data_IF_249861956626
#
_entry.id   IF_249861956626
#
_cell.length_a   1.000
_cell.length_b   1.000
_cell.length_c   1.000
_cell.angle_alpha   90.00
_cell.angle_beta   90.00
_cell.angle_gamma   90.00
#
_symmetry.space_group_name_H-M   'P 1'
#
loop_
_entity.id
_entity.type
_entity.pdbx_description
1 polymer ?
#
# COMPACT_ATOMS: atom_id res chain seq x y z
N UNK A 1 -68.00 72.54 -51.01
CA UNK A 1 -68.66 71.83 -51.93
C UNK A 1 -68.14 70.74 -52.11
N UNK A 2 -68.73 69.39 -51.85
CA UNK A 2 -67.83 68.40 -51.82
C UNK A 2 -67.66 67.31 -51.05
N UNK A 3 -68.60 66.36 -50.31
CA UNK A 3 -67.76 65.15 -49.44
C UNK A 3 -67.71 64.46 -50.03
N UNK A 4 -66.33 63.40 -49.90
CA UNK A 4 -66.84 61.99 -50.31
C UNK A 4 -66.53 61.06 -48.78
N UNK A 5 -67.25 60.32 -49.04
CA UNK A 5 -67.71 59.06 -48.17
C UNK A 5 -66.67 57.85 -47.77
N UNK A 6 -67.29 57.36 -46.95
CA UNK A 6 -66.25 56.75 -46.11
C UNK A 6 -65.59 55.18 -46.84
N UNK A 7 -64.12 55.04 -46.70
CA UNK A 7 -63.51 53.94 -47.39
C UNK A 7 -63.38 52.47 -45.97
N UNK A 8 -64.07 51.39 -46.04
CA UNK A 8 -64.11 50.35 -45.08
C UNK A 8 -62.66 49.75 -45.60
N UNK A 9 -61.91 49.38 -44.88
CA UNK A 9 -60.68 49.17 -44.34
C UNK A 9 -60.50 47.43 -43.69
N UNK A 10 -60.73 46.75 -44.00
CA UNK A 10 -60.70 45.31 -43.65
C UNK A 10 -59.05 44.79 -42.85
N UNK A 11 -59.40 44.83 -41.84
CA UNK A 11 -58.65 44.28 -41.36
C UNK A 11 -58.13 42.81 -41.25
N UNK A 12 -57.45 42.29 -41.59
CA UNK A 12 -56.81 40.67 -41.40
C UNK A 12 -56.22 40.64 -40.55
N UNK A 13 -56.18 40.05 -39.19
CA UNK A 13 -55.89 39.44 -38.17
C UNK A 13 -55.07 38.25 -38.87
N UNK A 14 -53.77 38.68 -38.68
CA UNK A 14 -52.61 37.13 -39.13
C UNK A 14 -52.48 36.52 -37.61
N UNK A 15 -53.37 35.31 -37.82
CA UNK A 15 -53.00 34.56 -36.20
C UNK A 15 -51.47 33.69 -36.42
N UNK A 16 -50.54 34.74 -35.65
CA UNK A 16 -49.06 33.85 -35.66
C UNK A 16 -49.36 32.78 -34.43
N UNK A 17 -49.01 31.25 -35.03
CA UNK A 17 -49.15 29.76 -34.32
C UNK A 17 -47.05 30.34 -33.74
N UNK A 18 -47.72 30.79 -32.63
CA UNK A 18 -46.28 30.36 -31.72
C UNK A 18 -46.19 29.14 -31.74
N UNK A 19 -44.63 28.34 -32.15
CA UNK A 19 -44.12 26.83 -31.87
C UNK A 19 -44.12 26.74 -30.16
N UNK A 20 -44.90 25.84 -29.58
CA UNK A 20 -44.80 25.58 -28.44
C UNK A 20 -42.98 25.05 -28.22
N UNK A 21 -42.14 25.28 -27.26
CA UNK A 21 -41.12 25.24 -27.04
C UNK A 21 -41.37 24.02 -26.25
N UNK A 22 -41.18 22.82 -26.18
CA UNK A 22 -41.29 21.97 -25.40
C UNK A 22 -39.82 22.23 -24.92
N UNK A 23 -40.58 22.66 -23.30
CA UNK A 23 -39.29 22.31 -21.99
C UNK A 23 -38.53 20.63 -21.61
N UNK A 24 -37.70 20.90 -22.76
CA UNK A 24 -37.27 19.82 -22.48
C UNK A 24 -36.17 19.58 -21.01
N UNK A 25 -37.22 19.37 -19.99
CA UNK A 25 -36.92 19.31 -18.36
C UNK A 25 -36.36 18.28 -18.61
N UNK A 26 -35.03 18.17 -18.63
CA UNK A 26 -33.66 17.59 -18.77
C UNK A 26 -33.79 16.64 -17.19
N UNK A 27 -34.03 15.54 -17.01
CA UNK A 27 -33.90 15.07 -16.14
C UNK A 27 -32.56 15.13 -14.95
N UNK A 28 -32.65 16.52 -14.18
CA UNK A 28 -31.40 16.76 -13.40
C UNK A 28 -31.16 15.92 -12.57
N UNK A 29 -31.69 14.46 -12.41
CA UNK A 29 -31.56 13.48 -11.30
C UNK A 29 -30.69 12.33 -12.56
N UNK A 30 -30.22 12.15 -13.97
CA UNK A 30 -29.62 11.49 -14.86
C UNK A 30 -27.96 12.14 -14.39
N UNK A 31 -27.75 12.99 -13.81
CA UNK A 31 -26.42 13.44 -13.72
C UNK A 31 -25.46 13.24 -12.59
N UNK A 32 -25.99 11.97 -11.45
CA UNK A 32 -25.12 11.42 -10.96
C UNK A 32 -24.21 10.79 -11.53
N UNK A 33 -23.42 11.46 -12.28
CA UNK A 33 -21.56 11.24 -12.37
C UNK A 33 -21.25 10.16 -11.53
N UNK A 34 -20.97 9.13 -11.08
CA UNK A 34 -20.22 8.33 -10.31
C UNK A 34 -19.28 8.70 -10.82
N UNK A 35 -18.54 10.08 -10.22
CA UNK A 35 -17.44 9.78 -10.25
C UNK A 35 -16.26 8.52 -9.65
N UNK A 36 -15.80 7.96 -9.81
CA UNK A 36 -14.98 6.53 -9.36
C UNK A 36 -14.18 7.22 -7.92
N UNK A 37 -14.84 7.24 -6.89
CA UNK A 37 -14.46 7.48 -5.65
C UNK A 37 -12.61 7.40 -6.20
N UNK A 38 -11.81 8.36 -6.09
CA UNK A 38 -10.38 8.54 -5.90
C UNK A 38 -9.69 7.05 -5.02
N UNK A 39 -9.43 6.04 -5.06
CA UNK A 39 -8.98 5.03 -4.44
C UNK A 39 -7.88 5.73 -3.53
N UNK A 40 -7.83 5.96 -2.07
CA UNK A 40 -6.86 6.20 -1.20
C UNK A 40 -5.13 5.52 -1.67
N UNK A 41 -4.45 6.18 -2.19
CA UNK A 41 -2.99 5.16 -2.47
C UNK A 41 -2.87 4.41 -1.27
N UNK A 42 -1.92 3.25 -1.34
CA UNK A 42 -1.69 3.06 -0.27
C UNK A 42 -0.17 3.55 0.27
N UNK A 43 0.09 3.40 1.35
CA UNK A 43 1.34 4.03 2.08
C UNK A 43 1.65 2.67 3.02
N UNK A 44 3.08 2.29 3.07
CA UNK A 44 3.68 1.86 3.80
C UNK A 44 4.95 2.81 4.49
N UNK A 45 4.88 2.25 6.08
CA UNK A 45 5.81 3.19 6.46
C UNK A 45 6.41 2.10 7.51
N UNK A 46 7.97 1.86 7.50
CA UNK A 46 8.60 0.79 8.15
C UNK A 46 8.97 1.76 9.72
N UNK A 47 8.28 1.04 10.78
CA UNK A 47 8.31 1.50 12.13
C UNK A 47 9.76 1.10 12.79
N UNK A 48 10.48 0.10 12.43
CA UNK A 48 11.17 -1.01 13.24
C UNK A 48 11.48 -1.61 12.15
N UNK A 49 12.89 -1.29 11.55
CA UNK A 49 13.83 -2.82 10.92
C UNK A 49 14.16 -3.61 11.85
N UNK A 50 14.21 -4.83 10.94
CA UNK A 50 14.63 -6.49 11.41
C UNK A 50 15.88 -6.22 12.09
N UNK A 51 16.18 -7.05 13.45
CA UNK A 51 17.86 -6.79 13.85
C UNK A 51 17.89 -7.96 14.78
N UNK A 52 19.17 -8.79 14.24
CA UNK A 52 19.83 -9.87 15.55
C UNK A 52 20.35 -9.82 16.71
N UNK A 53 21.05 -8.44 16.76
CA UNK A 53 21.34 -8.20 17.47
C UNK A 53 22.94 -8.60 17.66
N UNK A 54 23.73 -8.93 18.78
CA UNK A 54 24.88 -9.31 18.17
C UNK A 54 25.02 -10.47 18.35
N UNK A 55 25.69 -10.94 17.07
CA UNK A 55 25.96 -12.96 16.92
C UNK A 55 27.34 -13.24 16.84
N UNK A 56 27.89 -14.05 16.78
CA UNK A 56 29.22 -14.92 16.74
C UNK A 56 29.54 -15.85 15.71
N UNK A 57 30.60 -16.13 15.38
CA UNK A 57 30.52 -17.41 14.33
C UNK A 57 31.33 -17.68 15.20
N UNK A 58 31.03 -19.38 14.69
CA UNK A 58 32.16 -20.57 15.65
C UNK A 58 33.52 -21.05 14.58
N UNK A 59 34.07 -20.52 14.47
CA UNK A 59 35.32 -20.61 13.92
C UNK A 59 35.06 -20.22 12.19
N UNK A 60 35.03 -20.76 11.67
CA UNK A 60 35.07 -20.09 10.22
C UNK A 60 33.85 -21.15 9.44
N UNK A 61 32.65 -21.64 10.21
CA UNK A 61 31.91 -22.22 9.63
C UNK A 61 30.66 -21.55 9.03
N UNK A 62 29.99 -22.31 8.40
CA UNK A 62 28.29 -21.27 8.24
C UNK A 62 27.59 -21.80 9.48
N UNK A 63 26.50 -20.03 9.68
CA UNK A 63 25.67 -20.09 10.41
C UNK A 63 24.46 -19.16 10.20
N UNK A 64 23.60 -19.65 10.85
CA UNK A 64 22.34 -19.08 10.90
C UNK A 64 21.48 -18.31 11.95
N UNK A 65 20.45 -17.81 11.88
CA UNK A 65 19.85 -17.39 13.28
C UNK A 65 18.46 -16.73 12.44
N UNK A 66 17.53 -16.96 13.31
CA UNK A 66 16.45 -16.39 12.62
C UNK A 66 15.45 -15.87 14.25
N UNK A 67 14.28 -14.62 12.98
CA UNK A 67 13.45 -13.71 14.24
C UNK A 67 12.37 -14.51 13.81
N UNK A 68 11.22 -15.25 14.82
CA UNK A 68 10.24 -15.23 14.87
C UNK A 68 9.38 -13.84 14.58
N UNK A 69 8.28 -13.80 13.46
CA UNK A 69 7.44 -12.64 13.30
C UNK A 69 6.56 -12.28 14.31
N UNK A 70 6.58 -13.22 15.12
CA UNK A 70 5.28 -13.38 16.07
C UNK A 70 5.86 -13.01 17.60
N UNK A 71 6.57 -13.41 18.02
CA UNK A 71 7.53 -13.46 19.80
C UNK A 71 8.12 -12.60 19.05
N UNK A 72 9.14 -12.34 17.84
CA UNK A 72 10.29 -11.77 17.94
C UNK A 72 11.38 -12.37 18.69
N UNK A 73 11.21 -13.63 19.08
CA UNK A 73 12.17 -14.52 19.52
C UNK A 73 13.52 -14.60 18.18
N UNK A 74 14.82 -14.56 19.08
CA UNK A 74 15.48 -14.96 18.22
C UNK A 74 16.08 -16.32 18.42
N UNK A 75 16.44 -17.03 17.36
CA UNK A 75 16.99 -18.49 17.40
C UNK A 75 18.30 -18.37 16.43
N UNK A 76 19.03 -19.51 17.28
CA UNK A 76 20.25 -19.88 16.47
C UNK A 76 20.82 -21.01 16.30
N UNK A 77 21.12 -21.28 15.13
CA UNK A 77 21.62 -22.67 14.59
C UNK A 77 23.23 -22.90 15.17
N UNK A 78 23.27 -24.15 14.66
CA UNK A 78 24.43 -24.45 14.90
C UNK A 78 25.39 -23.73 13.98
N UNK A 79 26.42 -23.52 14.27
CA UNK A 79 27.76 -22.53 13.58
C UNK A 79 27.84 -21.05 14.12
N UNK A 80 26.81 -20.43 14.56
CA UNK A 80 26.46 -19.08 15.22
C UNK A 80 26.57 -19.68 17.26
N UNK A 81 26.56 -18.30 17.86
CA UNK A 81 26.69 -18.32 19.16
C UNK A 81 25.93 -16.60 19.11
N UNK A 82 24.78 -16.74 20.22
CA UNK A 82 24.37 -15.16 20.86
C UNK A 82 25.33 -14.83 22.21
N UNK A 83 25.79 -13.45 21.45
CA UNK A 83 26.71 -12.96 22.18
C UNK A 83 25.28 -11.63 23.11
N UNK A 84 24.30 -11.97 22.95
CA UNK A 84 23.78 -11.04 23.81
C UNK A 84 22.98 -9.88 23.03
N UNK A 85 22.34 -8.70 23.69
CA UNK A 85 21.72 -7.67 23.07
C UNK A 85 20.13 -7.98 22.84
N UNK A 86 19.29 -6.86 22.87
CA UNK A 86 18.08 -6.93 22.17
C UNK A 86 18.15 -7.48 20.81
N UNK A 87 17.33 -8.43 19.87
CA UNK A 87 17.24 -8.76 19.00
C UNK A 87 15.32 -7.95 18.62
N UNK A 88 15.21 -7.32 17.29
CA UNK A 88 13.85 -7.19 17.39
C UNK A 88 13.22 -7.66 15.63
N UNK A 89 12.13 -8.07 15.74
CA UNK A 89 11.46 -8.33 14.12
C UNK A 89 11.02 -6.43 13.89
N UNK A 90 10.97 -6.95 12.42
CA UNK A 90 10.91 -5.75 11.69
C UNK A 90 9.01 -5.10 12.10
N UNK A 91 8.58 -4.17 12.10
CA UNK A 91 6.87 -3.70 12.22
C UNK A 91 7.09 -2.67 11.20
N UNK A 92 5.91 -3.25 10.38
CA UNK A 92 5.97 -1.84 9.44
C UNK A 92 4.10 -1.72 9.75
N UNK A 93 3.85 -0.35 8.82
CA UNK A 93 2.02 0.05 9.20
C UNK A 93 2.10 0.65 7.63
N UNK A 94 1.04 -0.11 7.52
CA UNK A 94 0.30 0.09 6.05
C UNK A 94 -0.78 1.26 6.07
N UNK A 95 -1.18 2.18 5.37
CA UNK A 95 -2.06 2.80 5.50
C UNK A 95 -2.71 3.37 4.00
N UNK A 96 -4.28 3.03 3.88
CA UNK A 96 -4.99 2.91 2.68
C UNK A 96 -6.48 3.21 2.94
N UNK A 97 -7.28 2.58 1.79
CA UNK A 97 -8.52 2.41 2.01
C UNK A 97 -9.24 1.73 3.09
N UNK A 98 -9.99 2.31 3.58
CA UNK A 98 -10.87 1.34 4.69
C UNK A 98 -11.18 0.32 4.40
N UNK A 99 -11.18 -1.08 5.00
CA UNK A 99 -11.79 -1.98 5.01
C UNK A 99 -11.85 -3.05 3.67
N UNK A 100 -10.25 -2.62 2.96
CA UNK A 100 -10.03 -2.92 1.61
C UNK A 100 -9.16 -4.23 1.89
N UNK A 101 -8.92 -5.33 1.41
CA UNK A 101 -8.10 -6.64 1.37
C UNK A 101 -6.93 -5.79 0.63
N UNK A 102 -5.39 -6.22 1.49
CA UNK A 102 -4.23 -5.72 0.92
C UNK A 102 -3.44 -7.17 0.71
N UNK A 103 -2.60 -6.82 -0.09
CA UNK A 103 -1.49 -8.11 0.05
C UNK A 103 -0.32 -7.54 -0.13
N UNK A 104 0.40 -8.23 1.06
CA UNK A 104 2.10 -8.16 1.07
C UNK A 104 2.98 -9.24 0.62
N UNK A 105 4.13 -8.04 0.04
CA UNK A 105 5.07 -9.35 -0.58
C UNK A 105 6.15 -8.75 -0.21
N UNK A 106 7.10 -9.77 0.54
CA UNK A 106 8.59 -9.58 1.03
C UNK A 106 9.29 -10.75 -0.31
N UNK A 107 10.38 -9.87 -0.27
CA UNK A 107 11.48 -10.11 -0.97
C UNK A 107 11.95 -11.68 -0.72
N UNK A 108 11.90 -12.58 -1.40
CA UNK A 108 12.51 -14.00 -1.27
C UNK A 108 13.84 -13.87 -0.90
N UNK A 109 15.12 -12.89 -1.03
CA UNK A 109 16.32 -12.95 -0.95
C UNK A 109 16.64 -11.44 -0.47
N UNK A 110 17.63 -11.04 0.75
CA UNK A 110 18.28 -9.90 0.58
C UNK A 110 19.77 -9.91 1.30
N UNK A 111 20.84 -9.54 0.58
CA UNK A 111 21.81 -9.35 0.67
C UNK A 111 22.51 -8.21 1.45
N UNK A 112 22.92 -8.95 2.84
CA UNK A 112 23.51 -8.31 3.20
C UNK A 112 24.92 -7.30 3.40
N UNK A 113 25.76 -6.59 3.48
CA UNK A 113 27.18 -6.18 2.98
C UNK A 113 27.66 -5.75 4.25
N UNK A 114 28.92 -6.08 4.91
CA UNK A 114 29.35 -5.54 6.04
C UNK A 114 30.76 -4.77 5.19
N UNK A 115 31.43 -3.44 6.37
CA UNK A 115 32.12 -2.19 5.62
C UNK A 115 33.41 -3.29 4.99
N UNK A 116 33.84 -5.05 5.58
CA UNK A 116 34.95 -5.51 5.61
C UNK A 116 34.64 -6.14 4.36
N UNK A 117 33.93 -6.26 3.60
CA UNK A 117 34.00 -6.84 2.42
C UNK A 117 32.63 -8.26 2.72
N UNK A 118 32.26 -8.50 3.89
CA UNK A 118 31.63 -9.83 4.05
C UNK A 118 30.21 -9.76 3.86
N UNK A 119 29.81 -10.60 3.18
CA UNK A 119 28.24 -10.86 2.96
C UNK A 119 27.46 -11.95 3.75
N UNK A 120 26.68 -11.12 4.18
CA UNK A 120 24.90 -12.46 4.45
C UNK A 120 24.32 -12.64 3.95
N UNK A 121 23.55 -13.19 4.08
CA UNK A 121 22.22 -13.41 3.45
C UNK A 121 20.59 -13.32 4.52
N UNK A 122 19.74 -12.48 4.27
CA UNK A 122 18.19 -12.88 4.70
C UNK A 122 17.59 -13.58 3.88
N UNK A 123 16.75 -14.48 4.48
CA UNK A 123 15.78 -15.62 3.63
C UNK A 123 14.81 -15.64 4.53
N UNK A 124 13.83 -17.05 3.63
CA UNK A 124 12.72 -17.04 4.80
C UNK A 124 12.12 -15.84 5.24
N UNK A 125 11.64 -15.12 4.63
CA UNK A 125 10.72 -14.24 5.01
C UNK A 125 9.15 -14.41 5.62
N UNK A 126 8.83 -14.09 6.79
CA UNK A 126 7.80 -14.21 7.60
C UNK A 126 6.91 -13.48 8.47
N UNK A 127 5.58 -13.40 8.21
CA UNK A 127 4.83 -12.43 8.50
C UNK A 127 3.70 -12.55 10.10
N UNK A 128 3.32 -11.81 10.31
CA UNK A 128 2.37 -12.47 11.42
C UNK A 128 0.91 -12.02 10.83
N UNK A 129 1.07 -11.95 9.45
CA UNK A 129 -0.76 -11.36 8.35
C UNK A 129 -1.10 -12.55 8.31
N UNK A 130 -2.55 -12.90 8.13
CA UNK A 130 -3.48 -13.59 7.96
C UNK A 130 -3.25 -14.01 6.77
N UNK A 131 -3.82 -15.55 5.80
CA UNK A 131 -3.83 -15.53 4.80
C UNK A 131 -3.99 -14.26 3.49
N UNK A 132 -5.42 -13.61 4.10
CA UNK A 132 -6.05 -12.53 3.22
C UNK A 132 -6.07 -11.17 4.23
N UNK A 133 -5.00 -10.36 4.40
CA UNK A 133 -4.75 -9.07 5.65
C UNK A 133 -6.07 -8.23 4.16
N UNK A 134 -6.60 -7.61 5.92
CA UNK A 134 -7.75 -6.54 5.62
C UNK A 134 -6.94 -5.21 5.98
N UNK A 135 -7.14 -3.87 5.60
CA UNK A 135 -7.31 -2.76 6.58
C UNK A 135 -8.11 -2.67 7.39
N UNK A 136 -8.13 -1.66 8.57
CA UNK A 136 -9.07 -2.02 9.58
C UNK A 136 -9.83 -0.57 9.23
N UNK A 137 -10.94 -0.48 10.30
CA UNK A 137 -12.17 0.63 9.92
C UNK A 137 -11.57 2.11 9.26
N UNK A 138 -9.91 2.36 10.50
CA UNK A 138 -9.59 3.95 9.72
C UNK A 138 -8.69 3.32 8.91
N UNK A 139 -8.41 2.42 7.67
CA UNK A 139 -7.45 1.87 6.62
C UNK A 139 -6.26 1.91 7.11
N UNK A 140 -5.98 1.15 8.28
CA UNK A 140 -4.58 0.73 8.46
C UNK A 140 -4.43 -0.53 9.00
N UNK A 141 -3.34 -1.17 8.47
CA UNK A 141 -2.63 -2.49 8.80
C UNK A 141 -1.53 -2.47 9.66
N UNK A 142 -1.05 -2.73 10.30
CA UNK A 142 0.30 -3.14 11.56
C UNK A 142 0.68 -4.91 11.04
N UNK A 143 1.56 -4.98 10.93
CA UNK A 143 1.93 -6.15 11.30
C UNK A 143 3.34 -6.21 11.29
N UNK A 144 4.48 -7.52 11.64
CA UNK A 144 5.57 -7.70 11.72
C UNK A 144 6.42 -8.89 11.02
N UNK A 145 7.41 -8.68 11.14
CA UNK A 145 8.23 -9.75 9.89
C UNK A 145 9.50 -10.25 10.30
N UNK A 146 9.40 -11.22 10.36
CA UNK A 146 10.79 -11.71 10.66
C UNK A 146 11.78 -12.58 9.38
N UNK A 147 13.00 -12.98 9.54
CA UNK A 147 13.66 -13.68 8.93
C UNK A 147 14.62 -14.64 9.05
N UNK A 148 15.58 -15.11 8.29
CA UNK A 148 16.32 -16.41 8.75
C UNK A 148 17.65 -15.04 8.08
N UNK A 149 18.51 -14.78 9.30
CA UNK A 149 20.17 -14.74 8.46
C UNK A 149 21.24 -15.73 8.27
N UNK A 150 21.88 -16.05 7.14
CA UNK A 150 22.23 -16.99 6.93
C UNK A 150 24.16 -16.23 6.47
N UNK A 151 25.36 -16.98 7.04
CA UNK A 151 26.14 -16.41 6.80
C UNK A 151 26.93 -17.42 6.05
N UNK A 152 27.72 -17.36 5.34
CA UNK A 152 28.83 -18.49 4.23
C UNK A 152 30.05 -17.30 4.43
N UNK A 153 31.16 -18.21 4.88
CA UNK A 153 32.76 -18.03 4.88
C UNK A 153 32.63 -16.60 5.45
N UNK A 154 31.72 -16.28 6.18
CA UNK A 154 31.87 -14.72 6.70
C UNK A 154 32.75 -14.76 8.11
N UNK A 155 33.53 -13.70 7.89
CA UNK A 155 34.30 -13.15 9.01
C UNK A 155 33.65 -12.35 9.88
N UNK A 156 33.38 -12.16 10.83
CA UNK A 156 32.55 -11.28 11.88
C UNK A 156 32.46 -9.79 11.38
N UNK A 157 31.49 -8.72 11.34
CA UNK A 157 30.99 -7.58 10.85
C UNK A 157 29.82 -7.22 10.81
N UNK A 158 29.49 -5.47 10.61
CA UNK A 158 28.51 -4.92 10.82
C UNK A 158 27.81 -5.31 9.26
N UNK A 159 26.59 -6.25 9.65
CA UNK A 159 25.97 -6.64 8.13
C UNK A 159 24.86 -5.43 8.08
N UNK A 160 24.31 -4.67 6.93
CA UNK A 160 23.40 -4.12 6.73
C UNK A 160 22.70 -4.20 5.21
N UNK A 161 21.17 -4.29 5.06
CA UNK A 161 20.66 -4.45 3.72
C UNK A 161 19.38 -3.70 3.99
N UNK A 162 18.74 -3.04 2.19
CA UNK A 162 17.58 -3.26 2.92
C UNK A 162 16.62 -4.16 2.06
N UNK A 163 15.25 -4.15 2.84
CA UNK A 163 13.89 -4.94 2.20
C UNK A 163 13.44 -4.07 1.83
N UNK A 164 12.72 -4.69 0.65
CA UNK A 164 11.69 -3.86 -0.10
C UNK A 164 10.51 -5.10 -0.08
N UNK A 165 9.72 -3.97 0.85
CA UNK A 165 8.45 -4.32 1.13
C UNK A 165 7.35 -3.90 0.06
N UNK A 166 6.71 -4.20 -0.46
CA UNK A 166 5.08 -4.36 -1.90
C UNK A 166 4.55 -4.35 -1.10
N UNK A 167 3.54 -3.31 -1.45
CA UNK A 167 2.14 -3.81 -0.98
C UNK A 167 0.49 -3.09 -2.00
N UNK A 168 -0.07 -4.11 -2.41
CA UNK A 168 -1.02 -3.49 -3.37
C UNK A 168 -2.34 -4.08 -2.58
N UNK A 169 -3.54 -3.68 -3.37
CA UNK A 169 -4.57 -3.78 -3.23
C UNK A 169 -5.12 -5.24 -3.70
N UNK A 170 -5.74 -6.03 -3.40
CA UNK A 170 -6.70 -7.33 -4.04
C UNK A 170 -7.67 -6.87 -5.47
#
# INVERSE_FOLDING_TARGET
>A
MSRPGPVLAAAIALISAAPAVADDEACELCAFSMQPAAERPLTIEVESGLQFSRLGLVGRSDGAAEIDAHSGEKRVDAGMIDLGGMAYQGRARVTGEPLRPVRVDLPGRVRLRSPDGSEAELTDFVTNLPAVAMLDANGVLEFSFGARLSTRNAHGGSFRGRIAIRVDYY
#
